data_IF_845844422751
#
_entry.id   IF_845844422751
#
_cell.length_a   1.000
_cell.length_b   1.000
_cell.length_c   1.000
_cell.angle_alpha   90.00
_cell.angle_beta   90.00
_cell.angle_gamma   90.00
#
_symmetry.space_group_name_H-M   'P 1'
#
loop_
_entity.id
_entity.type
_entity.pdbx_description
1 polymer ?
#
# COMPACT_ATOMS: atom_id res chain seq x y z
N UNK A 1 -28.74 54.47 -8.80
CA UNK A 1 -29.73 54.26 -8.08
C UNK A 1 -29.24 52.71 -7.67
N UNK A 2 -28.55 52.19 -6.31
CA UNK A 2 -28.13 51.00 -6.01
C UNK A 2 -29.46 49.95 -5.23
N UNK A 3 -29.02 48.95 -6.12
CA UNK A 3 -30.07 47.96 -5.44
C UNK A 3 -30.14 47.24 -3.95
N UNK A 4 -31.18 46.94 -3.07
CA UNK A 4 -31.47 47.04 -1.37
C UNK A 4 -30.30 45.99 -0.97
N UNK A 5 -30.01 46.38 0.45
CA UNK A 5 -28.83 45.90 0.84
C UNK A 5 -29.05 44.36 1.98
N UNK A 6 -28.91 43.51 1.46
CA UNK A 6 -29.10 41.91 2.23
C UNK A 6 -28.74 42.30 3.35
N UNK A 7 -29.18 42.49 4.85
CA UNK A 7 -28.98 42.43 5.59
C UNK A 7 -28.91 41.03 6.43
N UNK A 8 -27.63 39.97 6.04
CA UNK A 8 -27.65 39.31 6.91
C UNK A 8 -27.31 39.02 8.49
N UNK A 9 -28.01 38.83 9.51
CA UNK A 9 -28.02 39.08 10.69
C UNK A 9 -26.95 37.58 10.72
N UNK A 10 -25.90 38.06 11.10
CA UNK A 10 -24.96 36.68 11.43
C UNK A 10 -23.53 37.42 12.51
N UNK A 11 -23.87 37.12 13.46
CA UNK A 11 -23.11 37.06 14.63
C UNK A 11 -21.78 36.70 14.50
N UNK A 12 -20.79 37.63 14.33
CA UNK A 12 -19.85 37.62 14.49
C UNK A 12 -18.65 37.21 13.48
N UNK A 13 -18.87 36.43 12.64
CA UNK A 13 -18.46 35.73 12.06
C UNK A 13 -18.66 36.04 10.39
N UNK A 14 -17.77 37.33 10.12
CA UNK A 14 -17.74 38.51 8.79
C UNK A 14 -16.31 38.36 8.75
N UNK A 15 -15.62 37.66 8.87
CA UNK A 15 -14.12 37.52 8.47
C UNK A 15 -13.99 36.41 7.55
N UNK A 16 -15.36 36.13 6.61
CA UNK A 16 -15.10 35.09 5.47
C UNK A 16 -15.33 35.72 4.00
N UNK A 17 -15.26 37.02 3.82
CA UNK A 17 -15.55 37.76 2.47
C UNK A 17 -14.08 38.84 2.05
N UNK A 18 -13.24 38.93 2.87
CA UNK A 18 -12.41 39.66 2.72
C UNK A 18 -11.11 38.86 1.60
N UNK A 19 -11.13 37.59 1.59
CA UNK A 19 -10.03 36.54 1.14
C UNK A 19 -10.75 36.08 -0.68
N UNK A 20 -11.52 36.73 -1.11
CA UNK A 20 -11.08 36.64 -2.49
C UNK A 20 -10.88 37.37 -3.04
N UNK A 21 -9.30 36.75 -3.46
CA UNK A 21 -8.75 36.96 -4.53
C UNK A 21 -9.21 36.59 -5.86
N UNK A 22 -10.06 37.69 -6.06
CA UNK A 22 -10.20 38.18 -7.80
C UNK A 22 -8.70 38.52 -8.13
N UNK A 23 -8.18 37.47 -8.65
CA UNK A 23 -6.65 37.41 -9.29
C UNK A 23 -7.57 36.60 -10.65
N UNK A 24 -7.30 37.32 -11.82
CA UNK A 24 -7.21 37.05 -13.22
C UNK A 24 -7.29 35.43 -13.05
N UNK A 25 -8.61 34.77 -13.47
CA UNK A 25 -8.89 33.16 -14.54
C UNK A 25 -8.06 32.38 -13.38
N UNK A 26 -8.10 31.67 -11.91
CA UNK A 26 -7.73 30.86 -11.78
C UNK A 26 -7.46 29.90 -12.29
N UNK A 27 -6.68 29.35 -13.25
CA UNK A 27 -5.70 28.03 -13.66
C UNK A 27 -7.10 26.62 -13.08
N UNK A 28 -7.75 26.55 -13.92
CA UNK A 28 -8.64 25.39 -13.70
C UNK A 28 -7.60 23.71 -13.93
N UNK A 29 -7.84 22.90 -12.67
CA UNK A 29 -7.57 21.66 -12.50
C UNK A 29 -7.73 20.74 -13.52
N UNK A 30 -6.93 20.40 -14.72
CA UNK A 30 -6.94 19.58 -15.82
C UNK A 30 -7.52 18.58 -15.49
N UNK A 31 -7.56 17.79 -14.22
CA UNK A 31 -8.46 16.62 -13.63
C UNK A 31 -9.86 16.78 -13.15
N UNK A 32 -9.74 17.96 -12.47
CA UNK A 32 -11.00 17.93 -11.54
C UNK A 32 -11.92 19.33 -11.64
N UNK A 33 -11.32 20.12 -12.70
CA UNK A 33 -11.84 21.34 -13.24
C UNK A 33 -12.64 22.43 -12.36
N UNK A 34 -11.85 22.09 -10.90
CA UNK A 34 -11.63 22.62 -9.94
C UNK A 34 -10.74 23.81 -9.48
N UNK A 35 -11.23 25.42 -9.42
CA UNK A 35 -9.92 26.32 -9.41
C UNK A 35 -9.11 26.08 -8.37
N UNK A 36 -7.48 26.72 -8.49
CA UNK A 36 -6.81 26.83 -7.28
C UNK A 36 -6.84 27.45 -6.60
N UNK A 37 -6.88 27.98 -5.10
CA UNK A 37 -6.49 28.30 -3.97
C UNK A 37 -5.26 28.86 -4.26
N UNK A 38 -3.90 28.89 -4.34
CA UNK A 38 -2.91 28.83 -4.38
C UNK A 38 -2.06 29.15 -5.81
N UNK A 39 -1.41 30.19 -6.16
CA UNK A 39 -0.55 30.27 -6.95
C UNK A 39 0.45 29.45 -7.23
N UNK A 40 1.51 28.40 -8.19
CA UNK A 40 2.53 27.56 -7.68
C UNK A 40 2.20 26.58 -7.91
N UNK A 41 1.06 25.91 -7.56
CA UNK A 41 0.59 24.38 -8.16
C UNK A 41 0.30 23.74 -9.09
N UNK A 42 0.84 22.62 -9.08
CA UNK A 42 0.59 21.73 -10.74
C UNK A 42 -0.89 21.26 -10.61
N UNK A 43 -0.88 20.80 -9.13
CA UNK A 43 -2.70 19.92 -8.79
C UNK A 43 -3.30 20.58 -8.28
N UNK A 44 -4.75 20.51 -8.22
CA UNK A 44 -5.52 20.58 -7.30
C UNK A 44 -5.46 20.26 -5.87
N UNK A 45 -5.51 20.64 -4.75
CA UNK A 45 -5.77 19.99 -3.20
C UNK A 45 -5.91 18.51 -3.40
N UNK A 46 -7.23 18.46 -4.15
CA UNK A 46 -7.80 17.69 -4.03
C UNK A 46 -7.28 16.07 -5.10
N UNK A 47 -7.31 16.64 -6.62
CA UNK A 47 -6.39 15.59 -7.16
C UNK A 47 -4.92 15.21 -6.31
N UNK A 48 -4.19 15.85 -6.05
CA UNK A 48 -3.18 15.65 -4.94
C UNK A 48 -3.15 14.75 -3.98
N UNK A 49 -4.16 14.71 -3.30
CA UNK A 49 -4.39 13.59 -2.14
C UNK A 49 -5.25 13.05 -2.63
N UNK A 50 -5.41 12.15 -4.18
CA UNK A 50 -5.82 11.32 -5.01
C UNK A 50 -4.79 10.71 -5.65
N UNK A 51 -3.85 11.11 -5.76
CA UNK A 51 -2.81 10.82 -6.77
C UNK A 51 -1.60 10.13 -5.37
N UNK A 52 -1.44 11.13 -4.35
CA UNK A 52 -0.99 10.58 -3.08
C UNK A 52 -1.13 9.26 -2.48
N UNK A 53 -2.34 9.46 -2.65
CA UNK A 53 -3.40 7.56 -1.86
C UNK A 53 -3.14 6.85 -3.00
N UNK A 54 -3.25 6.82 -4.32
CA UNK A 54 -3.06 6.38 -5.26
C UNK A 54 -1.54 5.02 -5.79
N UNK A 55 -0.31 6.71 -5.62
CA UNK A 55 0.83 6.25 -5.18
C UNK A 55 1.49 5.66 -3.69
N UNK A 56 0.81 5.52 -2.88
CA UNK A 56 0.69 4.73 -1.81
C UNK A 56 0.31 3.19 -1.82
N UNK A 57 -0.68 3.37 -2.08
CA UNK A 57 -1.36 1.93 -2.84
C UNK A 57 -0.84 1.12 -3.88
N UNK A 58 -0.09 1.60 -4.80
CA UNK A 58 0.73 1.39 -5.83
C UNK A 58 1.96 0.67 -4.94
N UNK A 59 2.59 1.61 -3.87
CA UNK A 59 3.46 0.81 -3.14
C UNK A 59 3.58 -0.64 -1.92
N UNK A 60 2.18 -0.26 -1.62
CA UNK A 60 1.91 -1.28 -0.91
C UNK A 60 1.56 -2.02 -1.60
N UNK A 61 0.92 -2.35 -2.88
CA UNK A 61 0.81 -3.57 -3.82
C UNK A 61 2.06 -4.03 -4.25
N UNK A 62 3.28 -3.23 -4.61
CA UNK A 62 4.01 -3.83 -4.81
C UNK A 62 5.48 -4.69 -3.91
N UNK A 63 4.87 -3.75 -2.93
CA UNK A 63 5.88 -4.92 -1.32
C UNK A 63 5.17 -6.41 -0.89
N UNK A 64 4.01 -6.04 -1.14
CA UNK A 64 3.12 -7.29 -0.94
C UNK A 64 3.52 -8.00 -2.06
N UNK A 65 3.59 -8.03 -3.13
CA UNK A 65 4.20 -8.73 -4.31
C UNK A 65 5.28 -9.08 -4.39
N UNK A 66 6.53 -8.40 -3.75
CA UNK A 66 7.93 -8.97 -3.43
C UNK A 66 7.95 -9.77 -2.05
N UNK A 67 7.19 -9.19 -1.34
CA UNK A 67 6.90 -10.69 -0.08
C UNK A 67 6.19 -12.21 -0.68
N UNK A 68 5.49 -12.00 -1.52
CA UNK A 68 4.78 -13.14 -1.69
C UNK A 68 5.98 -13.82 -2.75
N UNK A 69 6.33 -13.50 -3.62
CA UNK A 69 7.84 -13.87 -4.41
C UNK A 69 8.48 -14.27 -3.55
N UNK A 70 9.24 -13.93 -2.77
CA UNK A 70 9.80 -14.65 -1.57
C UNK A 70 9.12 -16.08 -1.07
N UNK A 71 8.33 -15.34 -0.13
CA UNK A 71 7.79 -16.59 0.31
C UNK A 71 7.46 -17.59 -0.84
N UNK A 72 6.91 -18.02 -2.09
CA UNK A 72 6.61 -18.55 -2.88
C UNK A 72 8.08 -19.21 -3.31
N UNK A 73 9.52 -18.83 -3.61
CA UNK A 73 10.55 -19.15 -3.22
C UNK A 73 11.02 -20.22 -2.42
N UNK A 74 10.93 -19.63 -1.57
CA UNK A 74 11.54 -20.46 0.22
C UNK A 74 10.75 -21.38 0.14
N UNK A 75 9.15 -21.61 -0.10
CA UNK A 75 8.40 -22.57 0.33
C UNK A 75 8.85 -23.23 -0.51
N UNK A 76 8.98 -23.55 -1.99
CA UNK A 76 9.93 -24.20 -3.17
C UNK A 76 11.08 -25.22 -2.31
N UNK A 77 12.13 -24.35 -1.92
CA UNK A 77 13.13 -24.49 -1.43
C UNK A 77 13.20 -25.87 -0.26
N UNK A 78 12.22 -25.45 0.97
CA UNK A 78 12.01 -25.94 2.12
C UNK A 78 11.12 -27.44 1.22
N UNK A 79 10.77 -27.65 0.44
CA UNK A 79 9.34 -28.54 -0.52
C UNK A 79 10.68 -29.66 -0.41
N UNK A 80 11.75 -29.04 -1.49
CA UNK A 80 12.82 -29.29 -1.79
C UNK A 80 13.72 -30.01 -1.03
N UNK A 81 14.05 -29.43 0.17
CA UNK A 81 14.98 -30.03 1.53
C UNK A 81 14.04 -31.30 2.49
N UNK A 82 12.80 -31.29 2.68
CA UNK A 82 11.78 -31.76 3.22
C UNK A 82 11.87 -33.25 2.57
N UNK A 83 11.53 -33.32 0.74
CA UNK A 83 11.58 -34.55 0.01
C UNK A 83 12.86 -35.24 0.17
N UNK A 84 14.43 -34.21 0.23
CA UNK A 84 15.34 -35.04 0.38
C UNK A 84 15.18 -35.32 1.16
N UNK A 85 15.01 -34.87 2.78
CA UNK A 85 14.90 -35.44 4.04
C UNK A 85 14.21 -37.11 4.19
N UNK A 86 12.76 -37.20 3.26
CA UNK A 86 12.23 -38.55 3.34
C UNK A 86 13.24 -39.39 2.57
N UNK A 87 14.01 -38.99 1.79
CA UNK A 87 14.59 -40.22 0.40
C UNK A 87 16.05 -40.71 1.39
N UNK A 88 16.77 -39.62 1.98
CA UNK A 88 17.81 -40.32 3.13
C UNK A 88 17.34 -41.37 4.29
N UNK A 89 15.61 -40.97 4.67
CA UNK A 89 15.20 -41.52 5.66
C UNK A 89 14.52 -43.23 4.61
N UNK A 90 14.08 -42.88 3.68
CA UNK A 90 14.00 -44.29 3.24
C UNK A 90 14.92 -45.53 2.54
N UNK A 91 16.10 -44.60 1.88
CA UNK A 91 17.12 -45.01 1.29
C UNK A 91 18.27 -45.07 2.26
N UNK A 92 18.65 -44.03 3.16
CA UNK A 92 19.98 -44.16 3.96
C UNK A 92 20.35 -44.94 4.39
N UNK A 93 21.64 -45.09 5.32
CA UNK A 93 21.81 -45.69 6.43
C UNK A 93 20.93 -45.52 7.63
N UNK A 94 21.03 -46.22 8.59
CA UNK A 94 20.66 -46.04 9.75
C UNK A 94 20.64 -44.81 10.59
N UNK A 95 21.95 -44.55 10.31
CA UNK A 95 22.66 -43.67 11.00
C UNK A 95 22.62 -42.39 10.86
N UNK A 96 21.71 -41.46 9.55
CA UNK A 96 21.34 -41.02 9.45
C UNK A 96 19.77 -40.26 9.48
N UNK A 97 19.07 -41.72 9.69
CA UNK A 97 17.42 -41.61 9.70
C UNK A 97 17.01 -40.51 10.92
N UNK A 98 17.45 -40.49 12.08
CA UNK A 98 17.04 -39.51 13.05
C UNK A 98 17.34 -38.27 12.41
N UNK A 99 17.98 -38.13 12.01
CA UNK A 99 19.18 -36.57 11.73
C UNK A 99 17.84 -36.33 10.39
N UNK A 100 17.18 -37.09 9.31
CA UNK A 100 16.42 -36.90 8.36
C UNK A 100 15.18 -36.56 8.71
N UNK A 101 14.80 -37.15 9.92
CA UNK A 101 13.19 -36.91 10.08
C UNK A 101 12.79 -35.74 10.86
N UNK A 102 14.35 -35.24 11.57
CA UNK A 102 14.43 -34.06 12.79
C UNK A 102 13.81 -32.50 11.29
N UNK A 103 15.29 -33.10 10.27
CA UNK A 103 15.71 -31.91 9.24
C UNK A 103 14.32 -31.67 8.22
N UNK A 104 13.32 -33.29 7.80
CA UNK A 104 12.68 -33.09 7.13
C UNK A 104 11.05 -32.46 8.09
N UNK A 105 10.89 -32.94 9.00
CA UNK A 105 9.60 -32.24 10.11
C UNK A 105 9.87 -30.38 10.00
N UNK A 106 11.22 -30.19 10.53
CA UNK A 106 11.45 -28.62 10.90
C UNK A 106 11.42 -27.58 9.30
N UNK A 107 11.84 -28.34 8.15
CA UNK A 107 11.57 -28.34 7.03
C UNK A 107 10.10 -27.83 6.42
N UNK A 108 9.42 -28.90 7.12
CA UNK A 108 8.17 -28.86 6.38
C UNK A 108 7.32 -28.13 7.36
N UNK A 109 7.06 -27.99 8.71
CA UNK A 109 6.74 -26.63 9.67
C UNK A 109 6.93 -25.41 9.44
N UNK A 110 8.23 -24.87 8.82
CA UNK A 110 8.73 -23.90 8.39
C UNK A 110 8.46 -23.16 7.36
N UNK A 111 8.19 -24.12 6.23
CA UNK A 111 7.52 -24.26 5.01
C UNK A 111 6.02 -23.86 4.82
N UNK A 112 5.37 -24.67 6.12
CA UNK A 112 3.75 -23.75 6.54
C UNK A 112 3.69 -22.63 7.44
N UNK A 113 4.72 -22.43 7.94
CA UNK A 113 4.67 -21.03 8.38
C UNK A 113 4.69 -19.88 8.00
N UNK A 114 5.99 -19.96 6.73
CA UNK A 114 5.68 -19.33 5.25
C UNK A 114 4.87 -19.17 5.00
N UNK A 115 4.00 -20.19 4.28
CA UNK A 115 2.76 -20.22 3.77
C UNK A 115 1.53 -19.18 4.31
N UNK A 116 1.31 -19.27 5.74
CA UNK A 116 0.60 -19.08 6.71
C UNK A 116 0.88 -17.76 6.88
N UNK A 117 1.90 -17.31 6.89
CA UNK A 117 2.42 -15.67 7.06
C UNK A 117 2.50 -14.53 6.10
N UNK A 118 2.53 -15.36 4.87
CA UNK A 118 2.85 -14.21 3.91
C UNK A 118 1.57 -14.50 2.67
N UNK A 119 0.70 -15.58 3.31
CA UNK A 119 -0.73 -15.78 2.63
C UNK A 119 -1.76 -15.02 2.62
N UNK A 120 -1.68 -14.59 4.15
CA UNK A 120 -2.42 -13.19 4.74
C UNK A 120 -2.04 -11.99 4.23
#
# INVERSE_FOLDING_TARGET
MSDPYIQVKGKGNRVAGRDYHEHHYPELCPYCEIRYLTQDRNYCRHCEAMFERARQQRLIVERQKKRKKFADRTSVLLSLLAFIGLLFNWYGPETVHDIALVVSSISILSAAMIIRFCGR
#
